data_IF_876510031351
#
_entry.id   IF_876510031351
#
_cell.length_a   1.000
_cell.length_b   1.000
_cell.length_c   1.000
_cell.angle_alpha   90.00
_cell.angle_beta   90.00
_cell.angle_gamma   90.00
#
_symmetry.space_group_name_H-M   'P 1'
#
loop_
_entity.id
_entity.type
_entity.pdbx_description
1 polymer ?
#
# COMPACT_ATOMS: atom_id res chain seq x y z
N UNK A 1 -7.30 2.76 -24.52
CA UNK A 1 -8.41 1.68 -23.85
C UNK A 1 -8.73 2.29 -22.35
N UNK A 2 -9.49 2.73 -21.99
CA UNK A 2 -9.97 2.81 -20.66
C UNK A 2 -10.53 1.67 -19.94
N UNK A 3 -9.26 1.14 -19.28
CA UNK A 3 -9.47 -0.09 -17.90
C UNK A 3 -10.83 0.42 -17.32
N UNK A 4 -11.87 -0.70 -17.52
CA UNK A 4 -13.00 -0.24 -17.13
C UNK A 4 -12.97 -0.32 -15.44
N UNK A 5 -12.65 0.64 -14.85
CA UNK A 5 -12.82 -0.11 -13.43
C UNK A 5 -13.44 -0.57 -12.87
N UNK A 6 -13.10 -1.82 -12.50
CA UNK A 6 -13.92 -2.79 -12.20
C UNK A 6 -14.64 -2.95 -10.66
N UNK A 7 -14.41 -2.03 -9.47
CA UNK A 7 -14.89 -1.01 -8.45
C UNK A 7 -15.00 -0.22 -8.87
N UNK A 8 -16.65 0.21 -7.74
CA UNK A 8 -16.56 1.87 -7.48
C UNK A 8 -16.07 1.96 -6.36
N UNK A 9 -16.02 2.83 -5.92
CA UNK A 9 -15.64 3.70 -4.18
C UNK A 9 -16.31 2.73 -3.37
N UNK A 10 -17.58 2.95 -3.11
CA UNK A 10 -18.56 2.32 -2.39
C UNK A 10 -18.41 1.39 -2.33
N UNK A 11 -18.71 0.14 -3.24
CA UNK A 11 -18.42 -0.81 -3.33
C UNK A 11 -17.19 -1.53 -3.04
N UNK A 12 -16.33 -1.15 -2.78
CA UNK A 12 -14.91 -1.75 -2.58
C UNK A 12 -14.62 -1.33 -1.30
N UNK A 13 -15.25 -0.61 -1.02
CA UNK A 13 -15.52 -0.31 1.00
C UNK A 13 -15.91 -0.95 1.63
N UNK A 14 -17.31 -1.34 0.99
CA UNK A 14 -18.44 -2.18 1.45
C UNK A 14 -17.57 -3.47 1.82
N UNK A 15 -16.77 -4.31 0.49
CA UNK A 15 -16.50 -5.08 0.18
C UNK A 15 -15.39 -5.47 1.60
N UNK A 16 -14.68 -4.62 1.44
CA UNK A 16 -13.36 -4.65 2.43
C UNK A 16 -13.66 -4.37 3.76
N UNK A 17 -14.94 -3.58 4.34
CA UNK A 17 -15.13 -4.27 5.18
C UNK A 17 -16.14 -5.12 5.59
N UNK A 18 -17.01 -5.57 5.17
CA UNK A 18 -17.26 -6.98 5.31
C UNK A 18 -16.17 -8.05 5.63
N UNK A 19 -15.76 -8.31 4.99
CA UNK A 19 -14.52 -9.04 4.83
C UNK A 19 -13.67 -9.04 6.24
N UNK A 20 -13.21 -8.03 6.44
CA UNK A 20 -12.24 -7.56 7.52
C UNK A 20 -13.76 -7.92 8.84
N UNK A 21 -14.63 -7.28 8.73
CA UNK A 21 -15.49 -7.67 10.18
C UNK A 21 -15.74 -9.10 10.55
N UNK A 22 -15.98 -10.06 9.53
CA UNK A 22 -16.44 -11.54 9.34
C UNK A 22 -15.04 -12.07 10.02
N UNK A 23 -14.17 -11.43 9.83
CA UNK A 23 -12.49 -11.97 10.25
C UNK A 23 -12.39 -11.97 12.06
N UNK A 24 -13.03 -10.72 12.23
CA UNK A 24 -12.55 -10.30 13.23
C UNK A 24 -12.22 -11.09 14.40
N UNK A 25 -13.45 -11.98 14.30
CA UNK A 25 -13.93 -13.22 15.97
C UNK A 25 -13.95 -12.27 17.14
N UNK A 26 -13.24 -12.58 18.19
CA UNK A 26 -13.06 -11.92 19.15
C UNK A 26 -12.33 -11.18 19.62
N UNK A 27 -11.39 -10.46 18.86
CA UNK A 27 -10.22 -9.52 18.92
C UNK A 27 -10.80 -7.99 18.65
N UNK A 28 -10.37 -7.41 20.09
CA UNK A 28 -10.79 -6.27 20.41
C UNK A 28 -10.59 -5.00 18.71
N UNK A 29 -11.52 -3.85 18.60
CA UNK A 29 -11.73 -3.61 16.91
C UNK A 29 -10.42 -2.37 17.17
N UNK A 30 -9.92 -1.97 18.15
CA UNK A 30 -8.58 -0.81 18.29
C UNK A 30 -6.97 -1.73 17.86
N UNK A 31 -7.37 -2.98 18.25
CA UNK A 31 -6.19 -3.24 18.00
C UNK A 31 -6.13 -4.43 16.72
N UNK A 32 -7.46 -5.09 16.26
CA UNK A 32 -7.64 -5.72 15.07
C UNK A 32 -7.17 -5.11 13.58
N UNK A 33 -7.66 -3.56 14.10
CA UNK A 33 -7.53 -2.83 13.08
C UNK A 33 -5.76 -2.68 12.30
N UNK A 34 -4.77 -2.81 13.23
CA UNK A 34 -3.52 -2.41 12.62
C UNK A 34 -2.99 -3.82 12.00
N UNK A 35 -3.70 -5.66 11.97
CA UNK A 35 -3.64 -6.37 11.38
C UNK A 35 -4.34 -6.19 10.48
N UNK A 36 -5.53 -6.07 9.78
CA UNK A 36 -6.11 -5.84 9.12
C UNK A 36 -5.78 -5.18 8.21
N UNK A 37 -5.51 -3.80 8.54
CA UNK A 37 -4.68 -2.80 7.59
C UNK A 37 -3.24 -2.90 6.96
N UNK A 38 -2.64 -4.28 8.03
CA UNK A 38 -1.62 -4.18 7.34
C UNK A 38 -1.69 -5.46 6.07
N UNK A 39 -2.83 -6.04 6.41
CA UNK A 39 -2.93 -7.57 5.72
C UNK A 39 -3.44 -7.14 4.69
N UNK A 40 -4.44 -5.68 4.70
CA UNK A 40 -5.06 -5.49 3.47
C UNK A 40 -3.47 -4.92 2.66
N UNK A 41 -2.90 -4.11 3.00
CA UNK A 41 -1.93 -3.67 2.26
C UNK A 41 -0.98 -4.75 1.36
N UNK A 42 -0.66 -6.10 2.58
CA UNK A 42 -0.03 -7.05 2.14
C UNK A 42 -0.84 -7.87 0.76
N UNK A 43 -2.33 -7.66 0.67
CA UNK A 43 -2.43 -8.58 -0.19
C UNK A 43 -2.60 -7.61 -1.41
N UNK A 44 -2.93 -6.05 -1.73
CA UNK A 44 -2.70 -5.02 -2.48
C UNK A 44 -1.51 -5.43 -3.18
N UNK A 45 0.03 -5.71 -2.71
CA UNK A 45 1.37 -5.75 -2.63
C UNK A 45 1.45 -6.99 -3.73
N UNK A 46 0.73 -8.02 -3.21
CA UNK A 46 0.31 -9.34 -4.09
C UNK A 46 0.07 -9.58 -5.25
N UNK A 47 -1.45 -8.72 -5.13
CA UNK A 47 -2.28 -8.59 -6.72
C UNK A 47 -1.35 -7.60 -7.55
N UNK A 48 -0.95 -6.44 -7.22
CA UNK A 48 -0.09 -5.74 -7.98
C UNK A 48 1.30 -6.48 -8.58
N UNK A 49 2.28 -7.41 -7.30
CA UNK A 49 2.73 -8.05 -8.34
C UNK A 49 2.49 -8.75 -9.29
N UNK A 50 1.79 -9.73 -8.65
CA UNK A 50 0.87 -10.93 -9.82
C UNK A 50 0.47 -10.13 -10.96
N UNK A 51 -0.03 -9.02 -11.03
CA UNK A 51 -0.59 -8.04 -12.09
C UNK A 51 0.61 -7.80 -13.69
N UNK A 52 1.62 -7.01 -12.46
CA UNK A 52 2.97 -6.62 -13.35
C UNK A 52 3.92 -7.93 -13.61
N UNK A 53 3.62 -9.06 -13.01
CA UNK A 53 4.32 -9.97 -13.74
C UNK A 53 3.62 -11.03 -14.92
N UNK A 54 1.91 -10.75 -14.64
CA UNK A 54 1.16 -11.23 -15.85
C UNK A 54 2.02 -10.22 -17.26
N UNK A 55 1.88 -8.52 -17.25
CA UNK A 55 2.26 -8.22 -18.10
C UNK A 55 3.37 -8.44 -18.41
N UNK A 56 4.77 -8.44 -17.70
CA UNK A 56 6.36 -9.18 -18.25
C UNK A 56 5.66 -10.04 -19.25
N UNK A 57 5.64 -11.20 -18.67
CA UNK A 57 5.04 -12.86 -19.30
C UNK A 57 4.48 -12.27 -20.90
N UNK A 58 3.59 -11.49 -20.52
CA UNK A 58 2.63 -11.02 -22.03
C UNK A 58 3.32 -10.82 -22.92
N UNK A 59 4.56 -9.82 -22.44
CA UNK A 59 5.34 -8.46 -23.08
C UNK A 59 6.65 -9.71 -23.59
N UNK A 60 7.06 -10.05 -23.20
CA UNK A 60 8.36 -10.96 -23.51
C UNK A 60 8.10 -12.17 -23.21
N UNK A 61 7.18 -13.12 -23.48
CA UNK A 61 7.12 -14.74 -23.76
C UNK A 61 8.07 -15.50 -22.64
N UNK A 62 8.63 -16.19 -23.45
CA UNK A 62 9.44 -17.15 -22.87
C UNK A 62 11.18 -16.50 -22.43
N UNK A 63 11.02 -15.44 -22.39
CA UNK A 63 12.09 -14.75 -22.33
C UNK A 63 12.77 -14.63 -20.90
N UNK A 64 13.03 -16.15 -19.90
CA UNK A 64 13.16 -16.06 -18.95
C UNK A 64 14.53 -14.37 -18.55
N UNK A 65 15.30 -14.74 -19.06
CA UNK A 65 16.54 -13.55 -18.59
C UNK A 65 16.21 -12.01 -18.33
N UNK A 66 15.30 -11.79 -19.29
CA UNK A 66 14.85 -10.64 -19.38
C UNK A 66 13.41 -10.43 -18.34
N UNK A 67 12.71 -11.07 -18.21
CA UNK A 67 11.82 -11.06 -16.93
C UNK A 67 12.52 -11.34 -15.88
N UNK A 68 13.58 -11.58 -15.25
CA UNK A 68 14.12 -11.62 -14.27
C UNK A 68 14.89 -10.45 -13.76
N UNK A 69 15.46 -9.08 -15.34
CA UNK A 69 16.24 -8.51 -15.03
C UNK A 69 14.72 -7.62 -14.89
N UNK A 70 13.47 -7.42 -15.49
CA UNK A 70 12.81 -6.34 -15.41
C UNK A 70 11.92 -7.03 -13.73
N UNK A 71 11.67 -8.23 -13.55
CA UNK A 71 10.92 -8.25 -12.01
C UNK A 71 11.87 -7.53 -11.11
N UNK A 72 13.44 -6.87 -11.15
CA UNK A 72 13.90 -6.48 -9.62
C UNK A 72 13.10 -4.34 -9.80
N UNK A 73 12.64 -4.29 -10.73
CA UNK A 73 11.91 -3.05 -10.75
C UNK A 73 10.63 -2.60 -10.83
N UNK A 74 9.64 -3.18 -10.33
CA UNK A 74 8.36 -3.76 -10.19
C UNK A 74 8.28 -3.18 -8.72
N UNK A 75 7.48 -2.42 -8.67
CA UNK A 75 7.04 -1.57 -7.61
C UNK A 75 6.67 -2.17 -6.06
N UNK A 76 6.95 -3.29 -6.02
CA UNK A 76 6.90 -3.96 -4.84
C UNK A 76 7.91 -5.64 -5.57
N UNK A 77 8.97 -6.03 -5.08
CA UNK A 77 9.91 -7.09 -4.75
C UNK A 77 9.03 -8.34 -4.25
N UNK A 78 8.62 -9.22 -4.28
CA UNK A 78 7.83 -10.65 -3.48
C UNK A 78 9.11 -11.83 -3.84
N UNK A 79 9.70 -11.82 -3.08
CA UNK A 79 10.39 -13.22 -3.19
C UNK A 79 9.45 -14.46 -3.24
N UNK A 80 10.00 -15.63 -3.47
CA UNK A 80 8.87 -16.78 -4.13
C UNK A 80 8.64 -17.34 -2.99
N UNK A 81 7.52 -17.57 -3.01
CA UNK A 81 6.42 -18.21 -2.29
C UNK A 81 6.00 -17.42 -0.70
N UNK A 82 5.99 -15.99 -0.90
CA UNK A 82 5.39 -14.83 0.49
C UNK A 82 4.59 -14.03 -0.04
N UNK A 83 3.93 -14.57 -1.44
CA UNK A 83 2.96 -13.97 -2.37
C UNK A 83 1.62 -14.03 -1.11
N UNK A 84 0.64 -13.76 -1.51
CA UNK A 84 -0.65 -13.75 -0.83
C UNK A 84 -1.39 -15.19 -1.01
N UNK A 85 -1.36 -15.32 -2.43
CA UNK A 85 -1.48 -16.35 -3.08
C UNK A 85 -1.30 -17.96 -2.70
N UNK A 86 0.29 -17.70 -2.38
CA UNK A 86 1.03 -18.36 -1.59
C UNK A 86 0.87 -19.18 -0.21
N UNK A 87 0.36 -17.81 0.72
CA UNK A 87 0.16 -18.32 2.40
C UNK A 87 -1.32 -19.08 1.64
N UNK A 88 -2.35 -18.59 1.20
CA UNK A 88 -3.50 -19.05 0.72
C UNK A 88 -3.93 -20.53 0.68
N UNK A 89 -2.70 -21.08 -0.10
CA UNK A 89 -2.30 -22.53 -0.31
C UNK A 89 -2.15 -23.04 1.17
N UNK A 90 -1.24 -22.79 2.14
CA UNK A 90 -1.10 -23.32 3.50
C UNK A 90 -1.82 -22.23 4.12
N UNK A 91 -3.28 -21.81 4.09
CA UNK A 91 -3.97 -21.58 4.91
C UNK A 91 -4.65 -22.17 6.24
N UNK A 92 -4.03 -23.24 6.10
CA UNK A 92 -4.79 -24.79 6.58
C UNK A 92 -3.95 -25.46 7.59
N UNK A 93 -2.57 -24.91 7.45
CA UNK A 93 -1.39 -25.54 8.40
C UNK A 93 -1.65 -24.66 9.83
N UNK A 94 -1.06 -25.37 10.67
CA UNK A 94 -1.29 -24.96 11.88
C UNK A 94 -0.53 -23.62 12.32
N UNK A 95 0.95 -23.63 12.07
CA UNK A 95 1.96 -22.05 12.07
C UNK A 95 1.34 -21.40 10.61
N UNK A 96 0.15 -20.88 10.43
CA UNK A 96 -0.37 -20.12 9.12
C UNK A 96 0.07 -18.57 10.24
N UNK A 97 0.14 -17.82 11.27
CA UNK A 97 0.29 -16.53 11.71
C UNK A 97 2.26 -16.97 11.68
N UNK A 98 3.17 -17.55 11.89
CA UNK A 98 4.09 -18.12 11.84
C UNK A 98 4.76 -17.76 10.30
N UNK A 99 3.83 -18.22 9.26
CA UNK A 99 3.97 -18.35 8.08
C UNK A 99 3.53 -16.72 6.97
N UNK A 100 3.10 -16.25 7.86
CA UNK A 100 2.41 -14.90 7.18
C UNK A 100 4.05 -13.94 7.84
N UNK A 101 4.34 -13.90 9.21
CA UNK A 101 5.45 -13.33 9.75
C UNK A 101 7.14 -13.19 8.80
N UNK A 102 6.99 -14.64 8.62
CA UNK A 102 8.24 -14.91 7.18
C UNK A 102 8.03 -14.64 6.41
N UNK A 103 6.86 -14.28 5.51
CA UNK A 103 6.49 -13.70 4.21
C UNK A 103 7.03 -12.36 4.16
N UNK A 104 6.12 -12.17 5.55
CA UNK A 104 6.22 -10.26 5.52
C UNK A 104 7.72 -9.58 5.89
N UNK A 105 8.22 -10.33 6.67
CA UNK A 105 9.79 -10.08 6.72
C UNK A 105 10.80 -10.72 5.60
N UNK A 106 10.69 -11.51 4.57
CA UNK A 106 11.45 -11.61 3.32
C UNK A 106 10.87 -10.50 2.34
N UNK A 107 9.43 -9.84 2.62
CA UNK A 107 8.80 -8.76 1.76
C UNK A 107 10.17 -7.69 2.14
N UNK A 108 10.22 -7.42 3.13
CA UNK A 108 10.72 -6.40 4.31
C UNK A 108 12.23 -6.20 3.33
N UNK A 109 12.80 -6.91 3.48
CA UNK A 109 14.07 -7.58 3.32
C UNK A 109 14.09 -6.93 1.63
N UNK A 110 13.52 -8.12 1.15
CA UNK A 110 13.45 -7.45 -0.44
C UNK A 110 13.37 -5.97 -1.04
N UNK A 111 12.89 -5.16 -0.17
CA UNK A 111 12.30 -3.89 -0.69
C UNK A 111 13.09 -3.13 0.11
N UNK A 112 14.22 -3.21 1.59
CA UNK A 112 14.55 -1.97 1.89
C UNK A 112 14.36 -0.98 2.72
N UNK A 113 14.64 0.05 2.55
CA UNK A 113 14.79 1.35 3.11
C UNK A 113 12.60 1.61 2.82
N UNK A 114 12.17 0.65 1.92
CA UNK A 114 10.23 1.43 1.53
C UNK A 114 9.70 0.73 2.53
N UNK A 115 10.27 -0.25 2.47
CA UNK A 115 9.11 -1.47 3.65
C UNK A 115 9.99 -1.37 4.59
N UNK A 116 11.15 -0.97 5.44
CA UNK A 116 11.66 -0.91 6.67
C UNK A 116 10.88 -0.47 8.01
N UNK A 117 10.96 -1.49 8.70
CA UNK A 117 9.86 -1.22 10.09
C UNK A 117 8.34 -1.03 9.97
N UNK A 118 7.96 -1.60 8.60
CA UNK A 118 6.32 -1.82 8.34
C UNK A 118 5.55 -2.93 8.74
N UNK A 119 6.39 -4.00 9.15
CA UNK A 119 6.06 -5.54 9.69
C UNK A 119 6.20 -5.85 10.80
N UNK A 120 6.30 -4.57 11.69
CA UNK A 120 6.35 -5.05 13.18
C UNK A 120 5.29 -5.79 14.04
N UNK A 121 4.10 -6.13 13.33
CA UNK A 121 3.26 -6.80 14.30
C UNK A 121 3.05 -8.30 13.55
N UNK A 122 2.78 -9.09 14.91
CA UNK A 122 3.18 -10.54 15.07
C UNK A 122 1.99 -11.07 14.88
N UNK A 123 1.85 -11.80 13.75
CA UNK A 123 0.14 -12.29 13.37
C UNK A 123 0.31 -13.82 14.50
N UNK A 124 1.56 -14.42 14.99
CA UNK A 124 1.27 -15.18 15.42
C UNK A 124 1.60 -14.91 17.49
N UNK A 125 0.79 -13.74 17.58
CA UNK A 125 0.38 -13.29 19.03
C UNK A 125 -0.48 -13.83 19.81
N UNK A 126 0.19 -15.15 20.59
CA UNK A 126 -1.35 -15.29 21.30
C UNK A 126 -1.59 -14.35 22.12
N UNK A 127 -0.96 -13.13 22.68
CA UNK A 127 -1.17 -12.56 23.45
C UNK A 127 -2.25 -11.34 23.14
N UNK A 128 -2.43 -11.09 21.75
CA UNK A 128 -3.19 -10.26 21.25
C UNK A 128 -4.44 -10.73 20.79
N UNK A 129 -3.78 -12.22 19.67
CA UNK A 129 -4.69 -12.50 18.82
C UNK A 129 -5.66 -13.97 19.11
N UNK A 130 -5.00 -14.00 20.79
CA UNK A 130 -5.59 -15.25 21.29
C UNK A 130 -5.10 -16.87 21.02
N UNK A 131 -5.85 -17.44 21.86
CA UNK A 131 -5.01 -19.16 21.42
C UNK A 131 -4.89 -19.45 19.79
N UNK A 132 -3.90 -19.78 19.97
CA UNK A 132 -3.56 -20.90 18.36
C UNK A 132 -5.03 -21.26 17.79
N UNK A 133 -5.95 -21.85 18.20
CA UNK A 133 -7.17 -22.09 17.04
C UNK A 133 -7.74 -21.48 16.72
N UNK A 134 -8.44 -20.39 17.77
CA UNK A 134 -9.55 -18.65 17.84
C UNK A 134 -8.24 -17.97 16.40
N UNK A 135 -7.08 -17.92 16.61
CA UNK A 135 -5.93 -17.12 15.82
C UNK A 135 -6.00 -17.85 14.51
N UNK A 136 -5.50 -19.46 14.49
CA UNK A 136 -5.70 -19.91 12.86
C UNK A 136 -6.73 -19.57 12.55
N UNK A 137 -8.04 -19.69 12.86
CA UNK A 137 -9.61 -19.87 12.20
C UNK A 137 -9.51 -18.23 11.72
N UNK A 138 -9.09 -17.44 12.24
CA UNK A 138 -9.31 -15.84 11.96
C UNK A 138 -8.36 -15.58 11.03
N UNK A 139 -6.98 -16.20 10.59
CA UNK A 139 -6.12 -15.89 9.80
C UNK A 139 -6.82 -16.65 8.39
N UNK A 140 -7.55 -17.72 8.77
CA UNK A 140 -7.88 -18.45 7.38
C UNK A 140 -8.94 -17.58 7.01
N UNK A 141 -9.74 -17.25 8.01
CA UNK A 141 -10.93 -16.56 7.13
C UNK A 141 -10.50 -15.08 6.33
N UNK A 142 -9.35 -14.16 7.06
CA UNK A 142 -8.62 -13.08 6.46
C UNK A 142 -8.48 -13.60 5.12
N UNK A 143 -7.62 -14.58 4.99
CA UNK A 143 -7.17 -15.48 3.45
C UNK A 143 -8.00 -15.12 2.56
N UNK A 144 -9.25 -16.43 3.40
CA UNK A 144 -10.11 -16.94 2.32
C UNK A 144 -11.13 -15.74 1.77
N UNK A 145 -11.38 -14.99 2.69
CA UNK A 145 -12.15 -13.69 2.44
C UNK A 145 -11.65 -12.38 1.55
N UNK A 146 -10.45 -11.85 1.80
CA UNK A 146 -9.55 -11.07 0.72
C UNK A 146 -9.01 -11.87 -0.29
N UNK A 147 -8.95 -13.24 -0.68
CA UNK A 147 -9.05 -13.28 -1.66
C UNK A 147 -9.90 -13.63 -2.92
N UNK A 148 -10.88 -13.10 -2.71
CA UNK A 148 -12.15 -12.84 -3.58
C UNK A 148 -12.64 -11.47 -3.94
N UNK A 149 -11.55 -10.43 -3.62
CA UNK A 149 -11.17 -9.49 -3.60
C UNK A 149 -10.21 -8.90 -4.88
N UNK A 150 -9.87 -8.32 -5.90
CA UNK A 150 -8.52 -8.09 -7.22
C UNK A 150 -8.46 -6.69 -6.98
N UNK A 151 -7.48 -6.34 -6.08
CA UNK A 151 -6.68 -4.86 -5.74
C UNK A 151 -6.23 -4.48 -6.84
N UNK A 152 -5.54 -5.17 -7.77
CA UNK A 152 -4.97 -4.80 -9.44
C UNK A 152 -6.05 -4.05 -9.64
N UNK A 153 -7.00 -4.47 -10.03
CA UNK A 153 -8.07 -3.79 -10.75
C UNK A 153 -8.71 -2.76 -10.21
N UNK A 154 -8.25 -2.14 -9.53
CA UNK A 154 -8.50 -0.82 -8.62
C UNK A 154 -7.31 0.00 -8.47
N UNK A 155 -7.83 1.47 -9.21
CA UNK A 155 -6.96 2.15 -8.89
C UNK A 155 -6.29 3.15 -7.88
N UNK A 156 -4.87 3.30 -7.59
CA UNK A 156 -4.07 3.62 -6.59
C UNK A 156 -5.19 4.41 -5.22
N UNK A 157 -6.03 5.63 -5.97
CA UNK A 157 -6.30 5.73 -5.50
C UNK A 157 -7.97 5.55 -4.89
N UNK A 158 -8.25 4.72 -5.45
CA UNK A 158 -9.70 4.13 -4.82
C UNK A 158 -8.95 3.25 -3.48
N UNK A 159 -7.94 2.54 -3.59
CA UNK A 159 -7.26 1.53 -2.85
C UNK A 159 -6.85 2.84 -1.52
N UNK A 160 -6.33 3.71 -1.69
CA UNK A 160 -6.00 4.37 -0.89
C UNK A 160 -7.23 5.06 0.07
N UNK A 161 -8.50 5.11 -0.48
CA UNK A 161 -9.66 5.83 0.22
C UNK A 161 -10.02 4.84 0.79
N UNK A 162 -10.02 3.57 0.26
CA UNK A 162 -10.92 2.16 0.60
C UNK A 162 -10.23 1.95 1.94
N UNK A 163 -8.88 2.45 2.18
CA UNK A 163 -7.77 2.12 2.99
C UNK A 163 -8.24 2.81 4.70
N UNK A 164 -8.42 4.28 3.82
CA UNK A 164 -8.97 5.41 4.76
C UNK A 164 -10.02 5.47 5.26
N UNK A 165 -11.49 4.82 4.85
CA UNK A 165 -12.10 4.30 4.94
C UNK A 165 -12.38 3.45 6.08
N UNK A 166 -11.46 2.11 5.84
CA UNK A 166 -11.42 1.13 7.32
C UNK A 166 -10.56 1.87 8.67
N UNK A 167 -10.27 2.99 8.04
CA UNK A 167 -8.99 3.67 9.37
C UNK A 167 -10.75 4.21 10.01
N UNK A 168 -11.45 5.04 9.38
CA UNK A 168 -12.82 5.93 10.18
C UNK A 168 -13.70 5.14 10.75
N UNK A 169 -13.79 3.99 10.04
CA UNK A 169 -14.96 2.68 10.29
C UNK A 169 -14.50 2.26 11.85
N UNK A 170 -13.40 1.69 11.73
CA UNK A 170 -12.81 1.07 13.01
C UNK A 170 -12.45 2.03 14.21
N UNK A 171 -12.33 3.43 13.47
CA UNK A 171 -12.40 4.49 14.45
C UNK A 171 -13.71 4.85 15.79
N UNK A 172 -14.56 4.91 14.67
CA UNK A 172 -16.17 4.80 15.05
C UNK A 172 -16.61 3.78 15.48
N UNK A 173 -16.36 2.77 15.25
CA UNK A 173 -16.39 1.58 15.78
C UNK A 173 -15.76 1.40 17.52
N UNK A 174 -14.62 1.77 17.65
CA UNK A 174 -14.16 2.01 18.95
C UNK A 174 -14.49 3.04 19.96
N UNK A 175 -15.60 3.81 19.32
CA UNK A 175 -16.32 5.00 20.38
C UNK A 175 -15.69 6.31 20.36
N UNK A 176 -14.23 6.60 19.76
CA UNK A 176 -13.74 7.67 19.38
C UNK A 176 -13.81 8.65 18.28
N UNK A 177 -14.45 9.84 18.49
CA UNK A 177 -14.63 10.78 17.67
C UNK A 177 -14.00 10.44 16.32
N UNK A 178 -14.51 10.54 15.12
CA UNK A 178 -13.64 9.72 14.30
C UNK A 178 -13.12 11.24 13.90
N UNK A 179 -13.84 12.28 13.61
CA UNK A 179 -13.86 13.61 12.84
C UNK A 179 -12.25 14.65 13.42
N UNK A 180 -11.72 14.17 14.03
CA UNK A 180 -10.08 14.79 14.06
C UNK A 180 -8.95 14.20 13.57
N UNK A 181 -9.12 13.30 12.15
CA UNK A 181 -7.74 12.60 11.29
C UNK A 181 -7.73 12.73 10.42
N UNK A 182 -8.33 13.49 9.36
CA UNK A 182 -8.27 13.02 7.81
C UNK A 182 -8.81 14.61 6.93
N UNK A 183 -8.45 15.01 5.83
CA UNK A 183 -8.88 15.78 5.13
C UNK A 183 -9.55 15.24 3.86
N UNK A 184 -10.86 15.55 3.88
CA UNK A 184 -12.01 15.33 2.60
C UNK A 184 -11.25 15.08 1.60
N UNK A 185 -11.63 14.05 0.58
CA UNK A 185 -10.45 14.48 -0.95
C UNK A 185 -10.88 15.79 -1.53
N UNK A 186 -12.29 16.40 -1.29
CA UNK A 186 -12.67 17.28 -1.60
C UNK A 186 -12.05 18.55 -1.31
N UNK A 187 -11.54 18.79 0.22
CA UNK A 187 -11.01 20.01 0.43
C UNK A 187 -9.64 19.68 0.33
N UNK A 188 -8.64 18.61 0.29
CA UNK A 188 -7.99 18.15 -0.26
C UNK A 188 -7.09 18.70 -1.80
N UNK A 189 -8.22 18.59 -2.62
CA UNK A 189 -8.14 19.04 -3.91
C UNK A 189 -8.54 20.71 -3.77
N UNK A 190 -9.38 21.42 -3.49
CA UNK A 190 -9.03 22.63 -2.66
C UNK A 190 -8.41 23.04 -2.64
N UNK A 191 -7.71 22.37 -1.52
CA UNK A 191 -6.33 23.37 -0.91
C UNK A 191 -5.22 22.95 -2.12
N UNK A 192 -4.64 21.76 -2.56
CA UNK A 192 -3.79 21.81 -3.17
C UNK A 192 -3.86 22.84 -4.92
N UNK A 193 -5.07 22.98 -5.09
CA UNK A 193 -4.98 24.33 -6.37
C UNK A 193 -4.94 25.44 -5.80
N UNK A 194 -5.42 25.79 -4.96
CA UNK A 194 -5.27 27.36 -3.90
C UNK A 194 -3.66 27.38 -3.92
N UNK A 195 -2.89 26.35 -3.14
CA UNK A 195 -1.43 26.41 -3.08
C UNK A 195 -0.86 27.15 -4.29
N UNK A 196 -1.09 26.73 -5.17
CA UNK A 196 -0.48 26.91 -6.87
C UNK A 196 1.02 26.35 -6.53
N UNK A 197 1.41 25.19 -6.44
CA UNK A 197 2.53 24.77 -6.85
C UNK A 197 3.09 24.75 -7.66
N UNK A 198 4.87 25.50 -7.80
CA UNK A 198 4.96 25.72 -9.00
C UNK A 198 6.48 25.33 -9.24
N UNK A 199 6.74 24.79 -10.84
CA UNK A 199 8.07 24.30 -10.46
C UNK A 199 9.37 24.47 -9.91
N UNK A 200 10.10 23.87 -9.27
CA UNK A 200 11.27 23.86 -8.44
C UNK A 200 11.11 24.35 -6.82
N UNK A 201 9.52 24.05 -6.40
CA UNK A 201 9.22 23.69 -4.98
C UNK A 201 9.86 22.63 -4.08
N UNK A 202 9.43 22.93 -3.45
CA UNK A 202 10.24 22.02 -1.76
C UNK A 202 8.80 21.65 -1.02
N UNK A 203 7.58 21.37 -1.04
CA UNK A 203 6.48 21.19 -0.89
C UNK A 203 6.47 20.35 0.89
N UNK A 204 6.36 20.83 1.83
CA UNK A 204 6.04 20.57 3.29
C UNK A 204 4.27 20.02 3.63
N UNK A 205 4.25 18.96 4.19
CA UNK A 205 3.16 18.81 5.36
C UNK A 205 3.73 18.47 6.57
N UNK A 206 3.65 18.68 7.67
CA UNK A 206 4.00 18.46 8.61
C UNK A 206 3.08 17.49 9.65
N UNK A 207 1.76 17.60 9.17
CA UNK A 207 0.74 16.16 9.34
C UNK A 207 0.18 15.59 8.36
N UNK A 208 0.99 15.14 7.56
CA UNK A 208 0.45 14.34 6.31
C UNK A 208 -0.46 13.50 6.32
N UNK A 209 -0.91 12.87 7.56
CA UNK A 209 -1.49 11.53 7.33
C UNK A 209 -1.10 10.72 6.22
N UNK A 210 -2.16 10.39 5.20
CA UNK A 210 -1.59 9.18 4.01
C UNK A 210 -0.63 9.72 3.04
N UNK A 211 -0.63 11.06 3.19
CA UNK A 211 -0.01 11.56 2.04
C UNK A 211 -0.78 12.21 0.70
N UNK A 212 -1.91 12.15 0.66
CA UNK A 212 -2.82 12.37 0.16
C UNK A 212 -2.92 13.82 -0.75
N UNK A 213 -2.69 14.59 0.10
CA UNK A 213 -2.84 16.39 -0.16
C UNK A 213 -0.96 16.82 -0.70
N UNK A 214 -0.41 16.20 -0.20
CA UNK A 214 1.57 16.63 -1.15
C UNK A 214 1.61 15.26 -2.16
N UNK A 215 0.55 14.44 -2.28
CA UNK A 215 0.65 13.95 -3.97
C UNK A 215 0.40 14.73 -4.81
N UNK A 216 -1.18 15.34 -4.28
CA UNK A 216 -2.04 16.25 -5.12
C UNK A 216 -1.45 17.63 -5.51
N UNK A 217 -0.92 18.00 -4.11
CA UNK A 217 0.28 19.27 -4.56
C UNK A 217 0.95 18.86 -5.77
N UNK A 218 1.57 17.78 -5.59
CA UNK A 218 3.44 17.52 -6.59
C UNK A 218 2.28 17.27 -8.37
N UNK A 219 0.99 16.29 -8.09
CA UNK A 219 0.34 16.14 -8.77
C UNK A 219 -0.02 17.68 -9.94
N UNK A 220 -0.52 18.85 -8.87
CA UNK A 220 -0.82 20.21 -9.78
C UNK A 220 0.70 20.66 -10.67
N UNK A 221 1.74 20.23 -10.40
CA UNK A 221 3.43 20.74 -10.75
C UNK A 221 3.03 19.63 -11.85
N UNK A 222 2.71 18.78 -12.25
CA UNK A 222 3.04 17.70 -13.18
C UNK A 222 1.87 18.56 -14.42
N UNK A 223 0.54 18.78 -13.71
CA UNK A 223 0.06 19.69 -15.01
C UNK A 223 0.18 20.92 -15.58
N UNK A 224 1.15 21.21 -15.14
CA UNK A 224 1.97 22.60 -15.56
C UNK A 224 3.20 22.13 -17.14
N UNK A 225 3.64 20.36 -16.85
CA UNK A 225 4.41 19.95 -17.65
C UNK A 225 5.68 19.77 -17.10
N UNK A 226 5.88 19.97 -15.50
CA UNK A 226 7.14 19.68 -15.13
C UNK A 226 6.99 18.99 -14.03
N UNK A 227 8.21 18.05 -13.58
CA UNK A 227 8.46 16.82 -12.42
C UNK A 227 9.30 17.45 -11.56
N UNK A 228 9.46 19.00 -11.46
CA UNK A 228 11.00 19.67 -10.98
C UNK A 228 10.04 20.10 -9.76
N UNK A 229 9.76 19.25 -8.91
CA UNK A 229 9.72 19.61 -7.40
C UNK A 229 10.09 18.59 -6.17
N UNK A 230 10.06 18.30 -4.79
CA UNK A 230 10.27 17.62 -4.14
C UNK A 230 9.29 17.10 -2.84
N UNK A 231 8.45 16.39 -2.03
CA UNK A 231 7.87 16.22 -1.23
C UNK A 231 7.99 15.99 0.08
N UNK A 232 8.09 16.48 1.40
CA UNK A 232 8.29 16.28 2.81
C UNK A 232 7.27 16.33 3.06
N UNK A 233 7.12 14.92 4.12
CA UNK A 233 5.57 14.93 5.12
C UNK A 233 5.87 14.18 6.34
N UNK A 234 5.95 14.75 7.05
CA UNK A 234 5.43 14.15 8.34
C UNK A 234 4.43 13.70 9.15
N UNK A 235 4.18 12.51 9.67
CA UNK A 235 3.17 11.86 10.26
C UNK A 235 3.76 11.22 11.56
N UNK A 236 2.96 10.81 12.83
CA UNK A 236 3.03 10.43 14.15
C UNK A 236 2.49 9.12 14.53
N UNK A 237 1.49 8.98 13.55
CA UNK A 237 0.68 7.10 13.61
C UNK A 237 1.56 6.46 12.74
N UNK A 238 1.77 5.20 13.54
CA UNK A 238 2.63 4.35 12.21
C UNK A 238 1.74 3.99 11.47
N UNK A 239 0.96 3.51 11.67
CA UNK A 239 -0.58 2.60 10.99
C UNK A 239 -0.24 3.83 9.54
N UNK A 240 -0.49 4.63 9.71
CA UNK A 240 -0.60 5.95 8.56
C UNK A 240 0.65 6.72 8.25
N UNK A 241 1.74 6.64 8.41
CA UNK A 241 2.98 6.67 7.54
C UNK A 241 3.32 5.49 6.96
N UNK A 242 3.12 4.56 7.73
CA UNK A 242 2.97 3.35 6.51
C UNK A 242 2.30 2.98 5.13
N UNK A 243 1.28 3.91 5.04
CA UNK A 243 0.39 4.16 4.05
C UNK A 243 0.93 5.15 3.23
N UNK A 244 1.27 6.46 3.59
CA UNK A 244 2.10 7.57 3.39
C UNK A 244 3.15 7.47 2.35
N UNK A 245 4.43 6.62 3.13
CA UNK A 245 5.52 5.87 3.01
C UNK A 245 5.77 5.28 1.62
N UNK A 246 5.19 4.52 1.17
CA UNK A 246 5.25 3.66 -0.51
C UNK A 246 5.20 4.80 -1.39
N UNK A 247 4.10 5.32 -1.06
CA UNK A 247 3.07 6.70 -2.55
C UNK A 247 3.87 7.63 -2.69
N UNK A 248 4.41 8.28 -1.12
CA UNK A 248 5.18 9.49 -1.52
C UNK A 248 6.55 9.02 -2.57
N UNK A 249 7.45 7.83 -1.69
CA UNK A 249 8.33 7.58 -2.57
C UNK A 249 8.36 6.95 -4.54
N UNK A 250 6.68 6.23 -4.67
CA UNK A 250 6.46 5.89 -5.86
C UNK A 250 6.21 7.17 -6.83
N UNK A 251 5.89 8.56 -6.49
CA UNK A 251 5.85 9.47 -6.99
C UNK A 251 7.26 10.16 -7.21
N UNK A 252 8.28 9.68 -6.49
CA UNK A 252 9.56 10.94 -6.65
C UNK A 252 10.41 9.28 -8.04
N UNK A 253 10.11 8.34 -7.58
CA UNK A 253 11.05 7.29 -8.72
C UNK A 253 10.01 7.73 -9.81
N UNK A 254 8.97 7.76 -10.28
CA UNK A 254 8.35 7.94 -11.53
C UNK A 254 8.90 9.48 -12.11
N UNK A 255 9.06 10.18 -11.56
CA UNK A 255 10.16 11.98 -11.67
C UNK A 255 11.47 11.61 -12.28
N UNK A 256 12.37 10.33 -11.83
CA UNK A 256 13.51 10.20 -12.11
C UNK A 256 13.71 9.16 -13.42
N UNK A 257 12.44 8.71 -13.72
CA UNK A 257 12.51 7.43 -14.42
C UNK A 257 11.84 8.51 -15.88
N UNK A 258 11.57 9.25 -15.31
CA UNK A 258 10.57 10.35 -16.58
C UNK A 258 11.88 10.88 -17.13
N UNK A 259 12.60 11.49 -16.47
CA UNK A 259 14.27 12.05 -16.63
C UNK A 259 15.16 11.36 -17.32
N UNK A 260 14.87 10.10 -16.94
CA UNK A 260 16.09 9.17 -17.85
C UNK A 260 15.63 8.67 -18.94
N UNK A 261 14.01 8.67 -19.82
CA UNK A 261 13.86 8.62 -20.83
C UNK A 261 13.87 10.04 -21.69
N UNK A 262 13.98 10.85 -21.18
CA UNK A 262 14.56 12.42 -21.66
C UNK A 262 15.92 11.96 -22.23
N UNK A 263 16.96 11.62 -21.43
CA UNK A 263 18.33 11.43 -22.28
C UNK A 263 18.71 10.06 -22.14
N UNK A 264 19.40 9.47 -23.39
CA UNK A 264 20.07 8.43 -23.90
C UNK A 264 21.41 9.01 -23.59
N UNK A 265 21.73 7.94 -22.64
CA UNK A 265 23.17 7.21 -22.10
C UNK A 265 24.19 8.11 -21.84
N UNK A 266 24.61 8.82 -20.28
CA UNK A 266 25.46 9.22 -19.87
C UNK A 266 25.90 10.15 -19.01
N UNK A 267 24.64 10.57 -17.93
CA UNK A 267 24.96 11.10 -16.69
C UNK A 267 24.37 10.55 -15.66
N UNK A 268 25.20 10.02 -14.33
CA UNK A 268 24.47 9.23 -13.33
C UNK A 268 24.60 10.54 -12.93
N UNK A 269 23.84 11.41 -11.88
CA UNK A 269 23.43 11.93 -10.71
C UNK A 269 22.55 11.07 -9.39
N UNK A 270 23.55 10.72 -9.00
CA UNK A 270 23.31 10.25 -7.79
C UNK A 270 22.77 11.03 -6.77
N UNK A 271 21.75 11.16 -6.12
CA UNK A 271 21.61 12.17 -4.89
C UNK A 271 20.40 11.32 -4.55
N UNK A 272 20.79 10.01 -3.76
CA UNK A 272 19.97 9.65 -2.74
C UNK A 272 20.68 10.32 -0.55
N UNK A 273 20.30 10.55 -0.40
CA UNK A 273 20.13 10.46 1.15
C UNK A 273 20.00 11.81 1.88
N UNK A 274 18.95 11.90 2.74
CA UNK A 274 18.54 12.31 3.73
C UNK A 274 17.04 12.33 4.11
N UNK A 275 16.69 11.28 4.82
CA UNK A 275 15.21 11.32 5.66
C UNK A 275 15.32 12.09 6.58
#
# INVERSE_FOLDING_TARGET
>A
MNAQKKYSQEALNRTLWEAADSSRMNVDGSVYKDYVLLFLFYKYMSDLHKHEMEELVERYGDDKERIALRKKNLRFVLPEGTSFYDLLKKKDEDNIGELINIALHAIEDANGHRLAGLFSIDFNSDAILGRTDQRNKMLRHLLTDFSKIDLSAAGDDVIGNAYMYMIERFGSDAGKKAGEFFTVKSVAILLSKLAKPQPGWRICDPACGSGGLLLLAGSEIEKQGSDDYALYGQESIGSTYNLARPKIYDSAKRILDSNQRAYPSGLLKSQSSHI
#
